data_IF_429874386153
#
_entry.id   IF_429874386153
#
_cell.length_a   1.000
_cell.length_b   1.000
_cell.length_c   1.000
_cell.angle_alpha   90.00
_cell.angle_beta   90.00
_cell.angle_gamma   90.00
#
_symmetry.space_group_name_H-M   'P 1'
#
loop_
_entity.id
_entity.type
_entity.pdbx_description
1 polymer ?
#
# COMPACT_ATOMS: atom_id res chain seq x y z
N UNK A 1 -20.87 -50.85 -3.61
CA UNK A 1 -19.38 -50.41 -3.76
C UNK A 1 -19.79 -49.28 -4.73
N UNK A 2 -20.52 -48.57 -5.67
CA UNK A 2 -20.16 -47.96 -7.13
C UNK A 2 -20.46 -46.79 -6.16
N UNK A 3 -21.74 -46.33 -5.39
CA UNK A 3 -22.15 -45.21 -4.70
C UNK A 3 -21.03 -44.32 -3.64
N UNK A 4 -20.18 -45.81 -3.15
CA UNK A 4 -19.30 -45.03 -1.81
C UNK A 4 -18.20 -44.38 -2.73
N UNK A 5 -17.80 -44.73 -3.87
CA UNK A 5 -16.43 -44.16 -4.72
C UNK A 5 -17.09 -42.94 -5.40
N UNK A 6 -18.56 -42.56 -5.79
CA UNK A 6 -18.88 -41.72 -6.25
C UNK A 6 -18.78 -40.46 -5.28
N UNK A 7 -19.54 -40.82 -4.36
CA UNK A 7 -19.38 -39.60 -3.23
C UNK A 7 -17.93 -39.26 -2.84
N UNK A 8 -17.14 -40.42 -2.74
CA UNK A 8 -15.46 -40.07 -2.75
C UNK A 8 -15.11 -39.35 -3.59
N UNK A 9 -15.09 -39.40 -4.84
CA UNK A 9 -15.15 -38.65 -5.68
C UNK A 9 -15.66 -37.20 -5.93
N UNK A 10 -16.55 -37.19 -5.44
CA UNK A 10 -17.24 -36.06 -5.17
C UNK A 10 -16.88 -35.11 -4.33
N UNK A 11 -16.52 -35.82 -3.09
CA UNK A 11 -15.76 -35.06 -2.08
C UNK A 11 -14.37 -34.45 -2.42
N UNK A 12 -13.41 -35.32 -3.27
CA UNK A 12 -12.59 -35.17 -3.64
C UNK A 12 -12.72 -33.66 -4.73
N UNK A 13 -13.64 -33.55 -5.37
CA UNK A 13 -13.76 -32.45 -6.53
C UNK A 13 -13.94 -30.94 -5.38
N UNK A 14 -15.07 -31.18 -4.99
CA UNK A 14 -15.09 -30.10 -3.91
C UNK A 14 -13.79 -29.91 -3.03
N UNK A 15 -12.87 -30.47 -2.56
CA UNK A 15 -11.53 -30.23 -1.96
C UNK A 15 -10.82 -29.62 -3.07
N UNK A 16 -10.73 -29.79 -4.31
CA UNK A 16 -9.71 -29.42 -4.95
C UNK A 16 -10.24 -28.01 -5.38
N UNK A 17 -12.11 -27.62 -5.64
CA UNK A 17 -12.23 -26.40 -5.65
C UNK A 17 -12.13 -25.30 -4.45
N UNK A 18 -11.96 -25.94 -3.48
CA UNK A 18 -11.65 -24.64 -2.41
C UNK A 18 -10.18 -24.65 -1.83
N UNK A 19 -9.26 -24.69 -2.62
CA UNK A 19 -7.80 -24.29 -2.56
C UNK A 19 -7.51 -23.90 -3.81
N UNK A 20 -8.06 -23.19 -4.83
CA UNK A 20 -7.77 -22.31 -5.83
C UNK A 20 -8.73 -21.13 -5.52
N UNK A 21 -9.45 -20.55 -4.55
CA UNK A 21 -9.97 -19.58 -4.27
C UNK A 21 -9.42 -18.31 -3.71
N UNK A 22 -7.90 -18.38 -3.22
CA UNK A 22 -7.36 -17.61 -2.98
C UNK A 22 -6.65 -16.35 -3.75
N UNK A 23 -6.50 -17.01 -4.98
CA UNK A 23 -5.33 -15.42 -5.74
C UNK A 23 -6.45 -14.72 -6.75
N UNK A 24 -7.19 -14.35 -6.82
CA UNK A 24 -7.97 -13.54 -8.08
C UNK A 24 -8.09 -11.77 -7.62
N UNK A 25 -7.70 -11.34 -6.56
CA UNK A 25 -8.38 -9.82 -6.34
C UNK A 25 -6.69 -8.97 -5.64
N UNK A 26 -5.46 -9.92 -6.14
CA UNK A 26 -4.43 -8.86 -5.61
C UNK A 26 -4.19 -9.27 -7.55
N UNK A 27 -3.75 -7.57 -7.58
CA UNK A 27 -2.70 -7.47 -8.76
C UNK A 27 -1.16 -8.26 -8.48
N UNK A 28 -0.77 -8.48 -9.34
CA UNK A 28 0.73 -8.99 -8.52
C UNK A 28 1.72 -8.23 -8.02
N UNK A 29 1.85 -8.51 -6.90
CA UNK A 29 2.52 -7.96 -5.77
C UNK A 29 4.45 -8.85 -6.00
N UNK A 30 5.07 -8.11 -5.57
CA UNK A 30 6.21 -8.20 -5.62
C UNK A 30 6.21 -8.55 -3.75
N UNK A 31 6.60 -9.80 -4.05
CA UNK A 31 5.80 -10.68 -3.13
C UNK A 31 6.72 -10.86 -2.02
N UNK A 32 7.91 -10.06 -1.88
CA UNK A 32 8.85 -10.61 -0.90
C UNK A 32 9.53 -9.29 -0.54
N UNK A 33 9.23 -8.59 0.69
CA UNK A 33 9.78 -7.30 1.30
C UNK A 33 9.51 -7.08 2.62
N UNK A 34 10.22 -6.08 3.34
CA UNK A 34 9.99 -6.03 5.25
C UNK A 34 8.99 -4.19 5.02
N UNK A 35 9.35 -3.95 3.76
CA UNK A 35 8.41 -2.45 4.07
C UNK A 35 7.72 -2.78 2.80
N UNK A 36 5.97 -2.42 3.28
CA UNK A 36 5.17 -2.21 2.57
C UNK A 36 4.37 -1.07 1.70
N UNK A 37 4.47 -0.86 0.57
CA UNK A 37 3.57 0.51 0.14
C UNK A 37 2.10 0.07 -0.90
N UNK A 38 1.06 0.40 -0.21
CA UNK A 38 -0.11 0.51 -0.39
C UNK A 38 -1.00 1.54 -1.03
N UNK A 39 -1.96 1.13 -2.15
CA UNK A 39 -2.50 2.32 -2.85
C UNK A 39 -3.80 2.42 -2.38
N UNK A 40 -4.70 2.93 -2.16
CA UNK A 40 -6.15 2.46 -2.09
C UNK A 40 -6.53 3.40 -3.68
N UNK A 41 -7.49 2.49 -4.04
CA UNK A 41 -8.19 2.77 -5.53
C UNK A 41 -9.33 3.04 -4.95
N UNK A 42 -10.08 4.11 -6.03
CA UNK A 42 -11.26 4.61 -6.00
C UNK A 42 -12.41 3.83 -5.79
N UNK A 43 -12.25 2.81 -6.00
CA UNK A 43 -13.23 1.01 -6.07
C UNK A 43 -13.00 0.37 -4.64
N UNK A 44 -11.87 0.85 -3.78
CA UNK A 44 -11.82 0.41 -2.64
C UNK A 44 -10.57 -0.87 -2.34
N UNK A 45 -10.01 -1.23 -3.73
CA UNK A 45 -9.35 -1.90 -3.62
C UNK A 45 -7.93 -1.70 -3.77
N UNK A 46 -6.94 -2.03 -3.29
CA UNK A 46 -5.63 -1.54 -3.07
C UNK A 46 -4.44 -2.50 -3.92
N UNK A 47 -3.61 -1.58 -4.75
CA UNK A 47 -2.32 -1.88 -5.24
C UNK A 47 -1.45 -2.15 -3.81
N UNK A 48 -0.74 -3.29 -4.24
CA UNK A 48 0.25 -3.62 -2.54
C UNK A 48 1.88 -3.50 -3.38
N UNK A 49 2.51 -2.92 -3.17
CA UNK A 49 3.95 -3.58 -3.25
C UNK A 49 4.97 -3.20 -2.06
N UNK A 50 6.20 -4.28 -2.09
CA UNK A 50 6.75 -4.31 -1.08
C UNK A 50 8.34 -3.97 -1.45
N UNK A 51 9.33 -3.80 -1.24
CA UNK A 51 10.31 -3.90 -1.43
C UNK A 51 11.42 -3.92 0.42
N UNK A 52 12.37 -4.42 0.40
CA UNK A 52 13.38 -4.96 1.66
C UNK A 52 13.93 -3.90 1.71
N UNK A 53 13.69 -3.16 2.87
CA UNK A 53 14.85 -1.86 2.99
C UNK A 53 16.86 -2.14 3.07
N UNK A 54 17.03 -3.15 2.86
CA UNK A 54 18.18 -3.17 2.45
C UNK A 54 18.59 -2.77 0.76
N UNK A 55 17.76 -3.10 -0.03
CA UNK A 55 17.56 -2.89 -1.43
C UNK A 55 17.54 -1.50 -1.41
N UNK A 56 17.28 -0.41 -0.82
CA UNK A 56 17.00 0.60 -0.77
C UNK A 56 18.31 1.66 -0.87
N UNK A 57 18.83 2.49 -1.57
CA UNK A 57 20.01 2.88 -1.76
C UNK A 57 20.04 4.46 -1.41
N UNK A 58 18.44 4.78 -1.31
CA UNK A 58 18.48 6.11 -0.74
C UNK A 58 17.64 5.76 0.53
N UNK A 59 17.79 4.93 1.14
CA UNK A 59 16.81 4.59 2.11
C UNK A 59 17.12 5.89 3.51
N UNK A 60 17.44 6.68 3.39
CA UNK A 60 17.64 7.65 4.41
C UNK A 60 17.22 8.74 4.26
N UNK A 61 16.43 9.25 3.03
CA UNK A 61 15.57 9.97 2.34
C UNK A 61 14.11 9.62 2.86
N UNK A 62 14.27 9.10 3.64
CA UNK A 62 12.88 8.39 4.72
C UNK A 62 12.19 7.06 3.31
N UNK A 63 10.33 7.48 3.37
CA UNK A 63 9.85 6.97 2.65
C UNK A 63 10.14 7.59 1.15
N UNK A 64 10.33 8.62 1.01
CA UNK A 64 10.62 9.17 -0.40
C UNK A 64 11.43 8.19 -0.77
N UNK A 65 12.84 7.82 -0.34
CA UNK A 65 14.15 6.46 -0.89
C UNK A 65 12.74 5.72 -1.31
N UNK A 66 11.81 4.64 -0.47
CA UNK A 66 11.08 3.67 -0.38
C UNK A 66 10.81 4.07 -1.93
N UNK A 67 10.01 5.10 -1.82
CA UNK A 67 8.94 5.53 -3.16
C UNK A 67 10.13 5.54 -4.24
N UNK A 68 10.88 6.16 -4.69
CA UNK A 68 11.61 6.29 -5.68
C UNK A 68 12.42 4.93 -6.50
N UNK A 69 12.79 4.39 -5.22
CA UNK A 69 13.29 2.93 -5.03
C UNK A 69 12.11 2.03 -6.36
N UNK A 70 10.81 1.92 -5.81
CA UNK A 70 10.25 1.29 -6.04
C UNK A 70 9.50 1.51 -7.40
N UNK A 71 9.51 3.13 -8.15
CA UNK A 71 9.26 4.17 -9.20
C UNK A 71 10.12 3.23 -9.94
N UNK A 72 11.72 2.82 -9.76
CA UNK A 72 12.73 2.76 -10.79
C UNK A 72 12.54 0.90 -10.59
N UNK A 73 12.20 0.40 -10.01
CA UNK A 73 12.46 -1.27 -9.83
C UNK A 73 11.20 -1.79 -10.64
N UNK A 74 9.77 -1.24 -10.84
CA UNK A 74 8.53 -1.74 -10.73
C UNK A 74 7.72 -0.62 -11.89
N UNK A 75 7.77 -1.13 -13.39
CA UNK A 75 7.13 -0.37 -14.25
C UNK A 75 5.88 -0.12 -14.25
N UNK A 76 4.93 -0.80 -13.18
CA UNK A 76 3.85 -0.79 -12.85
C UNK A 76 3.54 0.17 -11.68
N UNK A 77 4.50 0.56 -10.87
CA UNK A 77 4.30 1.79 -9.68
C UNK A 77 4.52 3.31 -10.33
N UNK A 78 3.46 3.60 -10.55
CA UNK A 78 4.09 5.11 -11.32
C UNK A 78 3.52 6.16 -9.90
N UNK A 79 4.31 7.50 -9.60
CA UNK A 79 4.21 8.21 -9.10
C UNK A 79 4.55 9.87 -8.99
N UNK A 80 3.91 10.72 -9.11
CA UNK A 80 4.52 12.31 -9.45
C UNK A 80 4.60 12.87 -8.02
N UNK A 81 5.87 13.15 -7.36
CA UNK A 81 6.13 13.52 -6.55
C UNK A 81 6.59 15.21 -6.71
N UNK A 82 6.60 16.24 -5.45
CA UNK A 82 6.57 17.41 -5.67
C UNK A 82 7.53 17.64 -3.86
N UNK A 83 8.71 18.35 -4.48
CA UNK A 83 9.24 18.81 -3.35
C UNK A 83 8.89 20.07 -2.74
N UNK A 84 8.62 20.17 -1.55
CA UNK A 84 8.22 21.08 -0.76
C UNK A 84 9.54 22.06 0.43
N UNK A 85 8.94 22.84 1.06
CA UNK A 85 9.56 23.44 2.46
C UNK A 85 9.57 22.25 3.35
N UNK A 86 8.13 21.07 3.68
CA UNK A 86 7.93 20.66 4.48
C UNK A 86 8.42 18.98 4.32
N UNK A 87 9.12 18.67 3.19
CA UNK A 87 9.66 17.89 2.13
C UNK A 87 8.38 17.15 1.44
N UNK A 88 8.87 16.01 0.73
CA UNK A 88 8.22 15.62 -0.53
C UNK A 88 7.04 15.54 -0.32
N UNK A 89 6.05 15.62 -1.21
CA UNK A 89 4.46 15.00 -1.02
C UNK A 89 4.04 14.66 -2.51
N UNK A 90 3.33 13.87 -2.25
CA UNK A 90 2.85 12.78 -3.74
C UNK A 90 1.55 13.78 -4.46
N UNK A 91 1.34 14.02 -5.70
CA UNK A 91 0.29 14.61 -6.28
C UNK A 91 -0.32 13.30 -7.07
N UNK A 92 0.20 12.70 -7.59
CA UNK A 92 -0.37 11.13 -7.90
C UNK A 92 0.23 10.00 -7.84
N UNK A 93 -0.11 9.07 -7.19
CA UNK A 93 0.68 7.63 -7.28
C UNK A 93 -0.45 6.57 -7.79
N UNK A 94 0.02 5.52 -8.63
CA UNK A 94 -1.14 4.38 -9.67
C UNK A 94 -2.18 5.14 -10.00
N UNK A 95 -3.25 4.79 -9.60
CA UNK A 95 -4.42 5.04 -9.84
C UNK A 95 -5.14 6.58 -9.20
N UNK A 96 -4.52 6.80 -8.45
CA UNK A 96 -4.56 8.01 -7.60
C UNK A 96 -3.82 9.07 -7.63
N UNK A 97 -4.94 10.25 -8.44
CA UNK A 97 -4.19 11.83 -8.08
C UNK A 97 -5.15 13.02 -7.75
N UNK A 98 -4.48 13.88 -7.21
CA UNK A 98 -4.90 15.11 -6.85
C UNK A 98 -5.92 15.62 -7.44
N UNK A 99 -7.17 16.13 -7.27
CA UNK A 99 -7.87 17.23 -7.55
C UNK A 99 -7.91 18.62 -7.16
N UNK A 100 -7.24 19.91 -7.69
CA UNK A 100 -7.68 20.72 -6.94
C UNK A 100 -9.24 21.47 -6.82
N UNK A 101 -9.68 21.04 -8.15
CA UNK A 101 -11.23 21.39 -8.60
C UNK A 101 -11.95 20.60 -7.67
N UNK A 102 -12.07 19.55 -7.73
CA UNK A 102 -13.22 19.01 -6.48
C UNK A 102 -12.43 18.90 -5.19
N UNK A 103 -11.41 19.59 -4.97
CA UNK A 103 -10.32 19.37 -3.38
C UNK A 103 -10.45 17.86 -3.28
N UNK A 104 -10.01 17.24 -3.87
CA UNK A 104 -9.34 15.98 -3.22
C UNK A 104 -7.31 15.69 -3.72
N UNK A 105 -7.70 15.03 -2.59
CA UNK A 105 -5.68 15.45 -2.25
C UNK A 105 -5.64 13.52 -2.05
N UNK A 106 -4.34 13.68 -2.58
CA UNK A 106 -3.16 12.52 -1.77
C UNK A 106 -2.70 12.30 -0.16
N UNK A 107 -3.53 11.78 0.50
CA UNK A 107 -3.02 12.02 2.11
C UNK A 107 -2.18 10.44 2.19
N UNK A 108 -1.17 10.54 2.85
CA UNK A 108 -0.53 9.45 3.16
C UNK A 108 -0.45 9.23 4.60
N UNK A 109 -0.39 7.69 5.59
CA UNK A 109 -1.22 7.17 6.49
C UNK A 109 0.50 6.11 6.86
N UNK A 110 0.97 5.95 8.05
CA UNK A 110 2.49 5.53 8.33
C UNK A 110 1.84 4.43 9.80
N UNK A 111 2.57 3.43 9.55
CA UNK A 111 2.37 2.68 11.12
C UNK A 111 2.87 3.04 12.25
N UNK A 112 4.28 4.17 11.62
CA UNK A 112 5.04 4.59 12.23
C UNK A 112 4.58 5.92 13.09
N UNK A 113 3.73 5.28 14.32
CA UNK A 113 3.42 6.54 14.80
C UNK A 113 4.11 7.70 15.40
N UNK A 114 5.48 7.82 15.31
CA UNK A 114 6.05 9.16 15.88
C UNK A 114 5.90 10.14 15.01
N UNK A 115 5.26 9.45 13.35
CA UNK A 115 5.42 10.54 12.37
C UNK A 115 4.52 11.27 12.32
N UNK A 116 3.66 10.64 13.02
CA UNK A 116 1.95 11.63 13.14
C UNK A 116 2.05 12.89 14.64
N UNK A 117 0.56 13.60 14.29
CA UNK A 117 0.70 14.46 15.28
C UNK A 117 -0.66 13.87 16.16
N UNK A 118 -1.07 15.26 17.18
CA UNK A 118 -1.72 14.32 18.37
C UNK A 118 -3.38 14.37 17.30
N UNK A 119 -4.02 13.45 17.67
CA UNK A 119 -5.47 13.65 17.10
C UNK A 119 -5.49 12.95 15.84
N UNK A 120 -4.28 12.95 15.40
CA UNK A 120 -4.36 12.68 13.56
C UNK A 120 -5.55 11.74 13.05
N UNK A 121 -5.86 11.09 12.09
CA UNK A 121 -7.13 10.61 11.20
C UNK A 121 -6.19 9.26 11.88
N UNK A 122 -7.07 8.19 12.08
CA UNK A 122 -6.16 6.86 11.65
C UNK A 122 -7.19 5.97 10.29
N UNK A 123 -6.63 4.72 9.80
CA UNK A 123 -7.24 3.94 9.59
C UNK A 123 -6.89 2.63 9.60
N UNK A 124 -7.32 1.72 9.64
CA UNK A 124 -7.30 0.21 9.50
C UNK A 124 -6.94 -0.28 7.49
N UNK A 125 -5.47 -1.16 8.23
CA UNK A 125 -4.99 -1.77 6.74
C UNK A 125 -4.77 -2.86 7.07
N UNK A 126 -4.99 -4.41 6.64
CA UNK A 126 -4.44 -5.55 7.01
C UNK A 126 -4.68 -5.60 8.34
N UNK A 127 -5.13 -5.27 9.34
CA UNK A 127 -5.53 -5.61 10.31
C UNK A 127 -4.35 -4.66 12.08
N UNK A 128 -3.70 -3.94 10.88
CA UNK A 128 -3.07 -2.65 11.24
C UNK A 128 -3.44 -0.53 11.46
N UNK A 129 -3.59 -0.64 12.41
CA UNK A 129 -3.82 0.98 12.34
C UNK A 129 -2.40 1.78 12.12
N UNK A 130 -3.33 2.76 10.86
CA UNK A 130 -2.62 3.59 10.63
C UNK A 130 -2.38 4.79 10.95
N UNK A 131 -1.61 5.81 10.58
CA UNK A 131 -1.81 7.26 11.40
C UNK A 131 -1.69 7.84 9.82
N UNK A 132 -2.32 8.86 9.95
CA UNK A 132 -1.84 10.20 9.30
C UNK A 132 -0.80 10.49 9.49
N UNK A 133 0.60 11.05 8.43
CA UNK A 133 1.44 11.11 8.64
C UNK A 133 1.68 13.37 8.99
N UNK A 134 2.35 13.60 9.53
CA UNK A 134 2.45 14.78 10.18
C UNK A 134 3.72 15.47 9.37
N UNK A 135 4.55 14.75 8.69
CA UNK A 135 5.63 14.78 8.06
C UNK A 135 5.45 14.48 6.80
N UNK A 136 6.47 15.23 6.06
CA UNK A 136 6.17 14.77 4.50
C UNK A 136 7.66 13.41 4.46
N UNK A 137 7.14 12.95 2.73
CA UNK A 137 7.70 12.05 2.71
C UNK A 137 9.32 11.89 2.88
N UNK A 138 10.18 12.88 2.70
CA UNK A 138 11.93 12.92 3.24
C UNK A 138 11.85 12.66 5.27
N UNK A 139 10.62 13.03 5.62
CA UNK A 139 10.61 13.33 7.37
C UNK A 139 10.42 11.85 7.52
N UNK A 140 9.73 10.97 6.57
CA UNK A 140 9.06 9.62 7.60
C UNK A 140 10.43 9.05 7.95
N UNK A 141 9.81 8.70 8.91
CA UNK A 141 10.59 6.97 9.38
C UNK A 141 10.05 5.84 8.11
N UNK A 142 11.43 5.38 7.73
CA UNK A 142 10.37 3.74 7.86
C UNK A 142 12.19 3.00 8.12
N UNK A 143 11.38 1.56 8.68
CA UNK A 143 12.00 0.37 9.54
C UNK A 143 11.27 -0.68 9.16
N UNK A 144 11.96 -2.00 9.41
CA UNK A 144 11.41 -3.17 8.83
C UNK A 144 10.20 -3.40 9.21
N UNK A 145 9.02 -3.92 8.93
CA UNK A 145 7.73 -4.09 8.57
C UNK A 145 6.73 -2.83 9.12
N UNK A 146 7.59 -1.32 8.62
CA UNK A 146 6.42 -0.21 8.18
C UNK A 146 6.10 -0.51 7.03
N UNK A 147 4.56 0.12 7.15
CA UNK A 147 3.58 0.09 6.13
C UNK A 147 3.39 1.35 6.10
N UNK A 148 2.91 1.82 4.68
CA UNK A 148 3.11 3.38 3.95
C UNK A 148 1.86 3.09 3.26
N UNK A 149 0.47 3.87 3.70
CA UNK A 149 -0.98 4.22 2.54
C UNK A 149 -1.48 5.14 2.15
N UNK A 150 -1.21 5.58 0.81
CA UNK A 150 -1.93 6.21 0.33
C UNK A 150 -3.51 6.29 0.00
N UNK A 151 -4.18 7.38 0.53
CA UNK A 151 -5.56 7.61 0.23
C UNK A 151 -5.69 8.53 -1.09
N UNK A 152 -6.67 8.59 -1.74
CA UNK A 152 -7.29 10.17 -2.21
C UNK A 152 -8.70 10.45 -1.24
N UNK A 153 -8.26 11.34 -0.84
CA UNK A 153 -9.24 11.93 0.57
C UNK A 153 -10.25 13.76 0.22
N UNK A 154 -11.33 13.65 0.37
CA UNK A 154 -11.21 14.88 0.03
C UNK A 154 -10.69 16.11 1.36
N UNK A 155 -10.18 16.73 1.14
CA UNK A 155 -10.09 18.25 2.22
C UNK A 155 -11.23 18.45 3.11
N UNK A 156 -11.10 18.15 4.31
CA UNK A 156 -12.10 18.98 5.45
C UNK A 156 -12.26 20.35 5.41
N UNK A 157 -11.40 21.45 4.39
CA UNK A 157 -11.18 22.97 4.44
C UNK A 157 -11.66 23.34 3.22
#
# INVERSE_FOLDING_TARGET
>A
MKNRILALLLALVIALFALTSCDILFGDVADEGNVTVAVENTDGTYDVFKTNLDKVENKNEGAKGIIEHLNQENDKFYVEMVDSTYGAYVSAIGNIKESYEDKMYVIVYTSVAKDTYEGAPTVQYDGVTLYQAGVGLSGMTVEEGTIILFRLEASPY
#
